data_IF_762606432796
#
_entry.id   IF_762606432796
#
_cell.length_a   1.000
_cell.length_b   1.000
_cell.length_c   1.000
_cell.angle_alpha   90.00
_cell.angle_beta   90.00
_cell.angle_gamma   90.00
#
_symmetry.space_group_name_H-M   'P 1'
#
loop_
_entity.id
_entity.type
_entity.pdbx_description
1 polymer ?
#
# COMPACT_ATOMS: atom_id res chain seq x y z
N UNK A 1 14.01 3.50 -22.95
CA UNK A 1 12.91 3.83 -21.90
C UNK A 1 11.49 3.82 -23.08
N UNK A 2 10.35 3.37 -22.90
CA UNK A 2 9.43 2.43 -22.76
C UNK A 2 8.81 1.99 -24.39
N UNK A 3 9.59 1.14 -24.46
CA UNK A 3 8.47 0.08 -25.72
C UNK A 3 8.35 -0.82 -25.03
N UNK A 4 7.28 -0.83 -23.57
CA UNK A 4 6.68 -1.99 -23.36
C UNK A 4 5.39 -2.03 -23.96
N UNK A 5 5.27 -3.14 -24.21
CA UNK A 5 3.93 -3.86 -25.20
C UNK A 5 2.66 -4.32 -24.28
N UNK A 6 1.72 -3.91 -25.06
CA UNK A 6 -0.05 -4.69 -24.15
C UNK A 6 0.94 -6.20 -23.84
N UNK A 7 1.84 -7.01 -24.80
CA UNK A 7 1.86 -8.64 -24.04
C UNK A 7 2.59 -8.20 -23.06
N UNK A 8 3.88 -7.53 -22.97
CA UNK A 8 4.64 -7.05 -21.80
C UNK A 8 3.49 -7.31 -20.43
N UNK A 9 2.65 -6.33 -20.81
CA UNK A 9 1.63 -5.83 -19.48
C UNK A 9 0.72 -7.34 -18.56
N UNK A 10 0.57 -7.76 -19.81
CA UNK A 10 -0.37 -8.87 -19.82
C UNK A 10 0.63 -9.79 -19.27
N UNK A 11 1.83 -10.65 -19.69
CA UNK A 11 2.81 -11.35 -19.28
C UNK A 11 2.58 -11.38 -17.88
N UNK A 12 3.13 -10.19 -17.59
CA UNK A 12 2.90 -9.59 -15.61
C UNK A 12 1.80 -9.51 -15.12
N UNK A 13 0.31 -9.16 -15.47
CA UNK A 13 -0.46 -9.71 -14.78
C UNK A 13 -0.71 -11.60 -14.36
N UNK A 14 -0.25 -12.02 -15.47
CA UNK A 14 -0.27 -13.64 -15.04
C UNK A 14 0.04 -13.75 -14.05
N UNK A 15 1.49 -13.22 -14.19
CA UNK A 15 2.66 -13.47 -12.80
C UNK A 15 2.90 -12.96 -11.90
N UNK A 16 1.91 -12.03 -11.83
CA UNK A 16 1.78 -11.00 -10.39
C UNK A 16 1.75 -11.51 -9.31
N UNK A 17 1.33 -12.57 -8.63
CA UNK A 17 1.38 -13.36 -7.31
C UNK A 17 3.12 -13.51 -7.18
N UNK A 18 3.35 -13.86 -8.13
CA UNK A 18 5.18 -14.21 -8.04
C UNK A 18 5.62 -13.67 -7.83
N UNK A 19 5.63 -12.44 -8.82
CA UNK A 19 6.40 -10.79 -9.08
C UNK A 19 6.34 -10.16 -7.75
N UNK A 20 4.93 -10.13 -6.69
CA UNK A 20 4.85 -9.52 -5.90
C UNK A 20 5.38 -10.55 -4.52
N UNK A 21 5.29 -11.73 -4.67
CA UNK A 21 6.17 -12.57 -3.60
C UNK A 21 7.98 -12.47 -3.54
N UNK A 22 8.00 -12.23 -4.63
CA UNK A 22 9.83 -12.09 -4.88
C UNK A 22 10.44 -10.83 -4.47
N UNK A 23 9.72 -9.93 -5.02
CA UNK A 23 9.79 -8.33 -4.76
C UNK A 23 9.74 -8.01 -3.54
N UNK A 24 8.78 -8.52 -2.18
CA UNK A 24 8.44 -8.43 -1.17
C UNK A 24 9.61 -8.96 -0.49
N UNK A 25 10.22 -10.26 -0.42
CA UNK A 25 10.98 -11.20 0.38
C UNK A 25 12.42 -10.17 0.26
N UNK A 26 12.78 -9.20 -0.87
CA UNK A 26 13.67 -8.55 -1.12
C UNK A 26 13.23 -7.53 -0.13
N UNK A 27 12.33 -6.37 -0.68
CA UNK A 27 11.68 -5.34 -0.11
C UNK A 27 11.48 -4.91 1.20
N UNK A 28 10.81 -6.22 2.09
CA UNK A 28 9.93 -5.52 2.94
C UNK A 28 11.49 -5.04 4.26
N UNK A 29 12.55 -5.75 4.18
CA UNK A 29 13.47 -5.48 5.06
C UNK A 29 14.13 -4.01 5.25
N UNK A 30 13.87 -3.38 3.27
CA UNK A 30 14.26 -2.08 3.68
C UNK A 30 13.17 -1.29 3.48
N UNK A 31 11.88 -1.24 3.35
CA UNK A 31 10.66 -0.57 4.04
C UNK A 31 10.34 -0.80 6.02
N UNK A 32 10.94 -1.74 6.40
CA UNK A 32 11.10 -1.66 7.97
C UNK A 32 11.89 -0.34 8.03
N UNK A 33 13.41 -0.52 7.27
CA UNK A 33 14.36 0.16 7.49
C UNK A 33 14.17 1.69 7.25
N UNK A 34 13.59 1.82 6.50
CA UNK A 34 13.48 3.08 5.89
C UNK A 34 12.50 4.21 6.23
N UNK A 35 11.28 3.38 6.26
CA UNK A 35 9.69 3.39 6.31
C UNK A 35 8.81 3.46 7.69
N UNK A 36 9.10 1.78 8.30
CA UNK A 36 8.39 1.31 9.41
C UNK A 36 7.41 0.35 9.20
N UNK A 37 7.11 -0.35 10.03
CA UNK A 37 5.89 -1.65 9.69
C UNK A 37 4.39 -1.05 8.92
N UNK A 38 4.15 0.17 8.94
CA UNK A 38 3.28 0.43 8.22
C UNK A 38 3.91 0.70 7.02
N UNK A 39 3.86 0.35 5.63
CA UNK A 39 4.30 0.61 4.40
C UNK A 39 3.27 1.42 3.53
N UNK A 40 2.68 2.28 3.86
CA UNK A 40 1.52 3.46 3.18
C UNK A 40 1.96 4.90 3.34
N UNK A 41 1.65 5.18 1.96
CA UNK A 41 1.54 6.88 1.96
C UNK A 41 0.71 7.51 2.94
N UNK A 42 0.64 8.62 2.99
CA UNK A 42 -0.51 9.22 4.68
C UNK A 42 -0.02 10.80 4.20
N UNK A 43 -1.19 11.82 4.21
CA UNK A 43 -1.09 13.15 4.26
C UNK A 43 -1.02 13.82 5.81
N UNK A 44 0.38 14.88 5.78
CA UNK A 44 0.72 15.44 7.08
C UNK A 44 0.51 16.90 7.06
N UNK A 45 0.52 17.01 8.84
CA UNK A 45 0.67 18.19 9.21
C UNK A 45 1.45 18.83 9.70
N UNK A 46 1.52 20.40 9.84
CA UNK A 46 2.30 20.96 10.26
C UNK A 46 2.67 20.41 11.83
N UNK A 47 3.87 20.51 12.40
CA UNK A 47 4.25 20.11 14.04
C UNK A 47 3.98 18.45 13.76
N UNK A 48 3.14 17.66 13.07
CA UNK A 48 2.92 16.03 12.90
C UNK A 48 4.28 15.45 13.16
N UNK A 49 4.34 14.13 13.50
CA UNK A 49 5.34 13.82 13.30
C UNK A 49 4.92 12.53 12.31
N UNK A 50 5.95 11.76 11.64
CA UNK A 50 5.83 11.03 10.59
C UNK A 50 5.00 9.97 11.39
N UNK A 51 5.32 9.11 12.57
CA UNK A 51 4.38 7.79 13.21
C UNK A 51 3.14 8.20 13.26
N UNK A 52 2.97 10.08 13.56
CA UNK A 52 1.60 10.04 14.12
C UNK A 52 0.89 10.19 12.72
N UNK A 53 1.02 10.91 11.56
CA UNK A 53 0.79 10.81 10.46
C UNK A 53 -0.06 9.99 9.73
N UNK A 54 0.70 8.68 9.61
CA UNK A 54 0.56 7.03 9.45
C UNK A 54 0.00 6.76 9.99
N UNK A 55 -0.86 6.88 12.00
CA UNK A 55 -1.49 6.00 11.94
C UNK A 55 -2.90 6.86 12.32
N UNK A 56 -2.69 8.49 12.28
CA UNK A 56 -4.31 9.18 11.68
C UNK A 56 -4.92 8.85 10.46
N UNK A 57 -3.86 8.81 9.09
CA UNK A 57 -4.12 7.87 7.92
C UNK A 57 -4.95 6.83 8.37
N UNK A 58 -4.44 5.86 8.93
CA UNK A 58 -5.42 4.31 9.47
C UNK A 58 -6.55 4.77 10.27
N UNK A 59 -6.77 5.81 11.06
CA UNK A 59 -7.86 5.80 12.10
C UNK A 59 -9.03 6.59 11.52
N UNK A 60 -8.12 7.70 10.08
CA UNK A 60 -9.39 8.28 9.43
C UNK A 60 -9.95 7.20 8.24
N UNK A 61 -9.19 6.06 8.12
CA UNK A 61 -10.59 4.89 7.05
C UNK A 61 -10.80 4.01 8.12
N UNK A 62 -10.59 3.88 9.25
CA UNK A 62 -11.38 2.98 10.13
C UNK A 62 -12.82 4.12 10.97
N UNK A 63 -12.56 5.19 10.79
CA UNK A 63 -13.91 6.30 11.10
C UNK A 63 -14.52 6.15 10.31
N UNK A 64 -14.25 6.42 8.79
CA UNK A 64 -14.68 6.33 7.51
C UNK A 64 -15.90 4.93 7.31
N UNK A 65 -15.20 4.05 7.95
CA UNK A 65 -15.72 2.61 7.54
C UNK A 65 -17.02 2.21 8.59
N UNK A 66 -17.00 3.32 9.59
CA UNK A 66 -17.37 3.71 11.59
C UNK A 66 -17.04 1.87 11.53
N UNK A 67 -15.74 1.39 12.06
CA UNK A 67 -15.84 0.19 12.26
C UNK A 67 -15.69 -0.05 13.84
N UNK A 68 -16.37 -1.16 14.22
CA UNK A 68 -16.82 -1.08 15.80
C UNK A 68 -16.19 -2.28 16.85
N UNK A 69 -16.54 -1.29 17.93
CA UNK A 69 -15.60 -2.59 18.61
C UNK A 69 -15.83 -4.13 18.52
N UNK A 70 -14.94 -5.29 18.46
CA UNK A 70 -15.54 -6.30 18.23
C UNK A 70 -15.78 -6.90 16.93
N UNK A 71 -16.22 -6.08 15.82
CA UNK A 71 -16.47 -6.13 14.80
C UNK A 71 -14.93 -7.50 14.57
N UNK A 72 -15.48 -7.96 12.93
CA UNK A 72 -14.67 -9.09 12.53
C UNK A 72 -14.40 -8.60 10.92
N UNK A 73 -13.05 -8.19 10.92
CA UNK A 73 -12.51 -7.30 10.08
C UNK A 73 -11.22 -7.87 9.12
N UNK A 74 -11.75 -7.52 7.60
CA UNK A 74 -10.56 -8.47 6.79
C UNK A 74 -9.82 -7.58 6.87
N UNK A 75 -8.57 -7.59 6.62
CA UNK A 75 -6.94 -6.91 6.29
C UNK A 75 -6.56 -7.36 5.23
N UNK A 76 -7.14 -6.78 3.67
CA UNK A 76 -6.48 -7.47 2.23
C UNK A 76 -5.19 -7.05 1.76
N UNK A 77 -4.24 -8.22 2.21
CA UNK A 77 -2.74 -7.44 1.56
C UNK A 77 -1.86 -6.82 3.23
N UNK A 78 -2.22 -7.92 4.79
CA UNK A 78 -1.55 -6.69 5.63
C UNK A 78 0.02 -6.75 5.91
N UNK A 79 0.80 -7.18 4.82
CA UNK A 79 1.76 -7.03 4.96
C UNK A 79 2.72 -7.54 6.25
N UNK A 80 3.36 -6.65 7.03
CA UNK A 80 3.82 -7.05 7.92
C UNK A 80 2.46 -6.80 9.29
N UNK A 81 1.59 -6.12 9.10
CA UNK A 81 0.61 -6.04 9.91
C UNK A 81 0.64 -4.79 10.46
N UNK A 82 1.39 -4.05 10.43
CA UNK A 82 1.34 -2.70 10.98
C UNK A 82 0.13 -1.61 10.96
N UNK A 83 -0.52 -2.08 9.81
CA UNK A 83 -2.08 -0.90 9.62
C UNK A 83 -3.20 -2.00 10.63
N UNK A 84 -2.56 -2.89 10.45
CA UNK A 84 -4.02 -4.06 11.68
C UNK A 84 -3.77 -3.38 12.65
N UNK A 85 -2.59 -3.68 13.47
CA UNK A 85 -2.34 -3.40 14.84
C UNK A 85 -2.60 -1.87 15.25
N UNK A 86 -2.84 -1.39 15.04
CA UNK A 86 -3.15 0.13 15.36
C UNK A 86 -4.58 0.06 14.97
N UNK A 87 -5.14 -0.57 13.81
CA UNK A 87 -6.37 -0.57 14.17
C UNK A 87 -7.06 -1.35 14.69
N UNK A 88 -6.54 -1.79 15.71
CA UNK A 88 -7.26 -2.68 16.64
C UNK A 88 -6.67 -2.26 17.99
N UNK A 89 -5.69 -1.38 18.06
CA UNK A 89 -5.81 -0.50 19.51
C UNK A 89 -7.13 0.93 19.28
N UNK A 90 -7.22 1.35 17.87
CA UNK A 90 -7.95 2.33 17.60
C UNK A 90 -9.47 1.44 17.93
N UNK A 91 -10.02 0.64 17.19
CA UNK A 91 -11.19 0.44 17.45
C UNK A 91 -11.75 -0.81 18.30
N UNK A 92 -10.62 -1.59 18.69
CA UNK A 92 -10.95 -2.76 19.30
C UNK A 92 -11.70 -3.61 18.48
N UNK A 93 -11.17 -3.75 17.25
CA UNK A 93 -11.64 -4.66 16.14
C UNK A 93 -11.16 -5.93 16.33
N UNK A 94 -11.36 -7.21 16.08
CA UNK A 94 -10.94 -8.42 15.78
C UNK A 94 -10.02 -8.27 14.24
N UNK A 95 -9.10 -8.36 14.02
CA UNK A 95 -8.50 -8.40 12.46
C UNK A 95 -7.84 -9.54 12.35
N UNK A 96 -8.23 -10.35 10.70
CA UNK A 96 -7.79 -11.34 10.12
C UNK A 96 -7.54 -10.52 9.09
N UNK A 97 -5.69 -10.56 8.47
CA UNK A 97 -4.56 -10.53 7.72
C UNK A 97 -4.60 -11.43 6.54
N UNK A 98 -4.83 -11.29 5.45
CA UNK A 98 -4.52 -11.64 4.17
C UNK A 98 -3.88 -11.40 3.89
N UNK A 99 -2.29 -12.55 4.04
CA UNK A 99 -1.14 -12.02 2.85
C UNK A 99 -0.57 -13.29 2.02
N UNK A 100 0.47 -13.15 1.17
CA UNK A 100 0.72 -13.94 0.14
C UNK A 100 2.44 -14.47 0.12
N UNK A 101 3.22 -13.50 1.29
CA UNK A 101 4.42 -13.98 1.63
C UNK A 101 4.62 -14.39 3.29
N UNK A 102 5.43 -15.33 2.97
CA UNK A 102 5.52 -16.10 4.66
C UNK A 102 5.99 -15.32 5.43
N UNK A 103 7.76 -14.82 5.22
CA UNK A 103 8.07 -13.53 6.07
C UNK A 103 7.39 -12.67 6.36
N UNK A 104 6.17 -12.00 5.70
CA UNK A 104 5.54 -10.38 5.99
C UNK A 104 4.56 -11.63 7.21
N UNK A 105 4.34 -12.60 6.95
CA UNK A 105 2.90 -12.83 7.90
C UNK A 105 3.68 -13.48 9.28
N UNK A 106 5.15 -14.63 9.57
CA UNK A 106 5.96 -14.58 10.88
C UNK A 106 5.88 -13.18 11.41
N UNK A 107 6.67 -11.99 10.47
CA UNK A 107 6.62 -10.81 11.01
C UNK A 107 5.44 -10.04 11.71
N UNK A 108 4.58 -10.57 11.13
CA UNK A 108 3.34 -9.99 11.66
C UNK A 108 2.85 -10.32 12.84
N UNK A 109 2.75 -11.98 12.96
CA UNK A 109 2.90 -13.07 14.74
C UNK A 109 3.35 -12.43 15.42
N UNK A 110 5.18 -12.18 15.40
CA UNK A 110 6.06 -11.92 16.21
C UNK A 110 5.61 -10.41 16.76
N UNK A 111 5.32 -8.88 15.59
CA UNK A 111 4.56 -8.41 16.38
C UNK A 111 3.77 -7.99 17.57
N UNK A 112 2.53 -8.68 16.71
CA UNK A 112 1.24 -8.72 17.59
C UNK A 112 1.23 -9.39 19.02
N UNK A 113 2.27 -10.27 18.92
CA UNK A 113 2.74 -11.18 20.07
C UNK A 113 3.54 -10.06 20.88
N UNK A 114 4.46 -9.56 20.03
CA UNK A 114 5.63 -8.44 21.36
C UNK A 114 4.70 -7.13 21.59
N UNK A 115 3.40 -6.49 21.15
CA UNK A 115 2.95 -5.84 21.40
C UNK A 115 1.33 -6.02 21.73
N UNK A 116 1.60 -7.68 22.89
CA UNK A 116 -0.03 -7.95 23.07
C UNK A 116 -1.58 -7.82 22.49
N UNK A 117 -1.34 -7.84 20.96
CA UNK A 117 -2.64 -7.73 20.20
C UNK A 117 -2.92 -9.47 19.89
N UNK A 118 -2.46 -10.15 19.90
CA UNK A 118 -2.40 -11.51 19.66
C UNK A 118 -3.78 -12.76 19.72
N UNK A 119 -4.22 -11.94 20.81
CA UNK A 119 -6.02 -12.00 21.25
C UNK A 119 -6.78 -11.55 19.65
N UNK A 120 -6.37 -10.59 19.55
CA UNK A 120 -7.00 -9.95 18.32
C UNK A 120 -6.25 -9.55 16.72
N UNK A 121 -5.49 -10.38 16.56
CA UNK A 121 -4.71 -10.64 15.67
C UNK A 121 -4.87 -11.88 15.09
N UNK A 122 -4.96 -12.26 13.98
CA UNK A 122 -4.84 -13.54 13.26
C UNK A 122 -4.78 -13.00 11.64
N UNK A 123 -3.74 -14.45 10.99
CA UNK A 123 -3.08 -13.78 9.77
C UNK A 123 -3.32 -15.52 8.91
N UNK A 124 -3.93 -15.20 7.85
CA UNK A 124 -3.89 -16.44 7.02
C UNK A 124 -3.10 -16.18 5.24
N UNK A 125 -2.36 -16.97 5.17
CA UNK A 125 -1.00 -17.36 4.00
C UNK A 125 -2.42 -17.42 3.03
N UNK A 126 -2.58 -16.56 1.67
CA UNK A 126 -3.47 -16.72 0.97
C UNK A 126 -3.52 -15.36 -0.40
N UNK A 127 -3.57 -15.87 -1.25
CA UNK A 127 -3.87 -15.10 -2.66
C UNK A 127 -5.17 -14.16 -2.33
N UNK A 128 -5.47 -12.79 -2.53
CA UNK A 128 -6.33 -12.54 -2.60
C UNK A 128 -7.64 -11.96 -3.64
N UNK A 129 -7.11 -13.07 -4.90
CA UNK A 129 -7.47 -13.01 -6.11
C UNK A 129 -8.71 -14.52 -6.00
N UNK A 130 -7.92 -15.65 -4.98
CA UNK A 130 -9.11 -16.65 -4.46
C UNK A 130 -9.20 -16.95 -2.98
N UNK A 131 -9.23 -15.72 -2.44
CA UNK A 131 -9.86 -15.66 -0.73
C UNK A 131 -10.22 -17.42 0.05
N UNK A 132 -9.67 -17.91 0.28
CA UNK A 132 -10.70 -19.39 1.10
C UNK A 132 -11.05 -18.90 2.21
N UNK A 133 -11.56 -17.72 2.79
CA UNK A 133 -13.10 -17.41 2.96
C UNK A 133 -14.05 -18.14 3.30
N UNK A 134 -15.41 -18.42 3.97
CA UNK A 134 -16.47 -18.35 3.42
C UNK A 134 -17.58 -17.33 3.47
N UNK A 135 -18.34 -17.38 2.24
CA UNK A 135 -19.14 -16.14 2.38
C UNK A 135 -19.84 -15.56 3.30
N UNK A 136 -19.57 -14.24 3.44
CA UNK A 136 -20.34 -13.08 4.83
C UNK A 136 -19.85 -13.78 5.83
N UNK A 137 -18.28 -13.74 6.55
CA UNK A 137 -17.60 -13.94 7.27
C UNK A 137 -17.40 -12.99 8.20
N UNK A 138 -17.22 -11.77 7.51
CA UNK A 138 -16.36 -10.32 7.58
C UNK A 138 -17.51 -8.77 7.79
N UNK A 139 -17.27 -8.43 9.16
CA UNK A 139 -18.83 -7.48 8.97
C UNK A 139 -17.93 -6.30 8.41
N UNK A 140 -16.73 -6.09 8.24
CA UNK A 140 -15.90 -5.21 7.20
C UNK A 140 -14.95 -5.77 6.47
N UNK A 141 -14.34 -5.15 5.72
CA UNK A 141 -12.87 -5.46 5.05
C UNK A 141 -11.90 -4.34 4.65
N UNK A 142 -10.94 -4.14 4.51
CA UNK A 142 -10.12 -2.87 4.01
C UNK A 142 -8.82 -3.34 3.38
N UNK A 143 -8.18 -2.55 2.40
CA UNK A 143 -6.97 -2.57 1.80
C UNK A 143 -6.51 -1.42 1.81
N UNK A 144 -5.29 -0.96 2.33
CA UNK A 144 -3.97 -0.02 2.31
C UNK A 144 -3.42 -0.35 1.68
N UNK A 145 -3.17 0.33 0.31
CA UNK A 145 -2.52 0.33 -0.59
C UNK A 145 -1.56 -0.54 -1.46
N UNK A 146 -2.58 -2.05 -1.78
CA UNK A 146 -2.40 -3.18 -1.44
C UNK A 146 -3.23 -4.09 -2.59
N UNK A 147 -4.61 -3.46 -3.04
CA UNK A 147 -4.77 -4.20 -4.13
C UNK A 147 -4.64 -3.60 -5.63
N UNK A 148 -3.45 -2.57 -5.64
CA UNK A 148 -2.56 -2.35 -6.34
C UNK A 148 -1.79 -3.31 -7.41
N UNK A 149 -1.74 -4.16 -6.60
CA UNK A 149 -0.55 -5.35 -7.01
C UNK A 149 -1.89 -6.16 -8.16
N UNK A 150 -3.08 -6.10 -7.97
CA UNK A 150 -3.89 -7.11 -8.49
C UNK A 150 -3.87 -7.07 -9.88
N UNK A 151 -3.65 -8.11 -10.45
CA UNK A 151 -4.42 -8.00 -12.41
C UNK A 151 -5.50 -8.05 -13.00
N UNK A 152 -6.42 -7.79 -11.42
CA UNK A 152 -7.63 -7.12 -11.64
C UNK A 152 -8.36 -6.39 -10.42
N UNK A 153 -9.08 -4.74 -10.57
CA UNK A 153 -9.05 -4.77 -9.58
C UNK A 153 -10.79 -5.15 -9.29
N UNK A 154 -10.90 -5.40 -10.18
CA UNK A 154 -12.68 -6.17 -10.23
C UNK A 154 -12.62 -7.20 -9.39
N UNK A 155 -11.61 -8.04 -9.56
CA UNK A 155 -12.12 -9.44 -9.50
C UNK A 155 -11.55 -9.31 -8.07
N UNK A 156 -10.22 -8.68 -7.25
CA UNK A 156 -10.39 -8.82 -5.80
C UNK A 156 -11.16 -8.26 -5.44
N UNK A 157 -12.00 -7.17 -6.46
CA UNK A 157 -13.34 -6.70 -5.38
C UNK A 157 -14.70 -6.85 -5.20
N UNK A 158 -14.71 -8.49 -6.47
CA UNK A 158 -15.73 -9.45 -6.34
C UNK A 158 -15.24 -10.38 -5.34
N UNK A 159 -13.98 -10.40 -4.79
CA UNK A 159 -13.94 -11.68 -3.49
C UNK A 159 -13.85 -11.33 -2.09
N UNK A 160 -13.90 -9.78 -2.32
CA UNK A 160 -14.16 -8.87 -0.88
C UNK A 160 -15.21 -8.97 -0.57
N UNK A 161 -16.35 -8.35 -1.86
CA UNK A 161 -17.61 -8.95 -1.90
C UNK A 161 -18.55 -9.94 -1.49
N UNK A 162 -17.78 -10.97 -1.91
CA UNK A 162 -18.30 -11.97 -1.56
C UNK A 162 -18.37 -12.46 0.10
N UNK A 163 -17.27 -12.18 0.63
CA UNK A 163 -16.67 -12.40 2.13
C UNK A 163 -17.17 -11.65 2.60
N UNK A 164 -17.63 -10.43 2.60
CA UNK A 164 -18.33 -9.51 3.41
C UNK A 164 -20.35 -10.37 3.75
N UNK A 165 -20.37 -10.15 4.65
CA UNK A 165 -21.36 -10.28 5.09
C UNK A 165 -22.12 -8.96 4.39
N UNK A 166 -23.74 -9.27 4.20
CA UNK A 166 -24.66 -8.25 4.15
C UNK A 166 -25.12 -6.71 4.37
N UNK A 167 -24.67 -5.74 4.37
CA UNK A 167 -24.15 -4.59 5.04
C UNK A 167 -22.90 -4.58 5.40
N UNK A 168 -22.26 -5.67 5.10
CA UNK A 168 -20.70 -5.01 5.43
C UNK A 168 -20.16 -4.07 4.63
N UNK A 169 -19.12 -3.37 5.63
CA UNK A 169 -18.53 -2.25 4.10
C UNK A 169 -16.83 -2.53 4.04
N UNK A 170 -16.50 -1.96 3.15
CA UNK A 170 -15.19 -2.09 2.49
C UNK A 170 -14.64 -0.57 2.20
N UNK A 171 -13.25 -0.27 2.77
CA UNK A 171 -12.72 0.71 2.28
C UNK A 171 -11.48 0.44 2.09
N UNK A 172 -10.94 1.39 0.88
CA UNK A 172 -9.76 0.90 0.33
C UNK A 172 -8.63 2.29 0.19
N UNK A 173 -7.75 2.29 0.59
CA UNK A 173 -6.96 3.42 -0.25
C UNK A 173 -5.90 3.00 -1.22
N UNK A 174 -6.31 3.71 -2.42
CA UNK A 174 -5.95 3.11 -3.81
C UNK A 174 -4.81 3.65 -4.29
N UNK A 175 -3.94 2.88 -5.28
CA UNK A 175 -3.45 3.79 -6.00
C UNK A 175 -3.84 4.12 -7.20
N UNK A 176 -3.97 4.86 -7.76
CA UNK A 176 -4.75 5.28 -9.13
C UNK A 176 -3.93 6.78 -10.05
N UNK A 177 -4.08 6.51 -11.31
CA UNK A 177 -3.89 7.39 -12.05
C UNK A 177 -5.12 8.53 -12.47
N UNK A 178 -3.90 9.79 -11.56
CA UNK A 178 -5.25 10.99 -12.25
C UNK A 178 -6.09 11.10 -13.63
N UNK A 179 -6.99 11.88 -13.79
CA UNK A 179 -7.68 12.31 -15.07
C UNK A 179 -6.28 13.05 -15.93
N UNK A 180 -5.34 13.68 -14.94
CA UNK A 180 -4.35 14.50 -15.89
C UNK A 180 -2.88 13.49 -16.42
N UNK A 181 -3.57 12.28 -15.98
CA UNK A 181 -2.42 11.32 -16.54
C UNK A 181 -2.97 11.41 -18.09
N UNK A 182 -1.98 11.12 -19.27
CA UNK A 182 -2.03 10.96 -20.51
C UNK A 182 -1.49 10.07 -20.65
N UNK A 183 -1.65 8.95 -21.59
CA UNK A 183 -1.14 7.61 -22.04
C UNK A 183 -0.47 8.11 -22.98
N UNK A 184 -1.11 9.03 -23.94
CA UNK A 184 -0.07 9.75 -25.24
C UNK A 184 1.13 10.16 -25.06
N UNK A 185 1.37 10.75 -23.80
CA UNK A 185 2.75 11.63 -23.29
C UNK A 185 3.32 11.17 -22.99
N UNK A 186 4.92 10.51 -23.48
CA UNK A 186 5.82 9.64 -23.19
C UNK A 186 6.15 9.83 -21.58
N UNK A 187 6.66 11.13 -21.15
CA UNK A 187 6.81 11.78 -19.99
C UNK A 187 6.16 10.98 -18.61
N UNK A 188 4.68 11.00 -19.34
CA UNK A 188 3.20 9.99 -18.12
C UNK A 188 3.68 8.80 -18.29
N UNK A 189 3.92 8.24 -19.17
CA UNK A 189 4.28 6.49 -19.60
C UNK A 189 5.29 6.51 -18.38
N UNK A 190 6.34 6.86 -18.85
CA UNK A 190 8.00 6.97 -18.01
C UNK A 190 7.71 6.93 -16.40
N UNK A 191 6.89 7.95 -15.82
CA UNK A 191 6.68 8.06 -14.51
C UNK A 191 5.70 6.79 -13.97
N UNK A 192 4.64 6.12 -14.75
CA UNK A 192 4.10 5.45 -14.19
C UNK A 192 4.72 4.30 -14.87
N UNK A 193 5.47 3.93 -15.55
CA UNK A 193 6.48 2.51 -15.48
C UNK A 193 7.16 2.44 -14.51
N UNK A 194 8.00 3.46 -14.54
CA UNK A 194 8.76 3.65 -12.92
C UNK A 194 8.23 3.42 -11.88
N UNK A 195 6.67 3.92 -11.65
CA UNK A 195 6.11 3.05 -10.70
C UNK A 195 5.87 2.28 -10.49
N UNK A 196 5.23 1.16 -11.51
CA UNK A 196 5.05 -0.21 -11.68
C UNK A 196 6.02 -0.92 -11.47
N UNK A 197 7.09 -0.91 -12.39
CA UNK A 197 8.31 -1.72 -11.98
C UNK A 197 8.94 -1.17 -10.91
N UNK A 198 9.33 -0.36 -10.46
CA UNK A 198 9.61 -0.18 -8.84
C UNK A 198 9.22 -0.48 -8.08
N UNK A 199 7.71 -0.81 -8.30
CA UNK A 199 6.95 -1.26 -6.49
C UNK A 199 6.60 -2.53 -6.87
N UNK A 200 6.90 -3.06 -7.88
CA UNK A 200 6.51 -4.62 -8.62
C UNK A 200 5.05 -4.75 -8.78
N UNK A 201 4.50 -3.45 -9.24
CA UNK A 201 3.27 -3.35 -9.84
C UNK A 201 2.79 -3.72 -11.14
N UNK A 202 1.73 -4.56 -11.46
CA UNK A 202 1.85 -5.20 -12.67
C UNK A 202 1.11 -4.16 -13.55
N UNK A 203 -0.03 -3.58 -13.55
CA UNK A 203 -0.41 -2.39 -14.30
C UNK A 203 -1.48 -1.48 -13.38
N UNK A 204 -1.20 -0.23 -13.70
CA UNK A 204 -2.28 0.83 -12.64
C UNK A 204 -2.94 1.48 -13.54
N UNK A 205 -4.28 1.59 -13.07
CA UNK A 205 -5.71 1.73 -13.40
C UNK A 205 -5.95 3.47 -13.38
N UNK A 206 -6.70 4.31 -13.79
CA UNK A 206 -7.27 4.88 -13.78
C UNK A 206 -8.57 5.61 -12.85
N UNK A 207 -8.61 6.25 -12.20
CA UNK A 207 -9.19 6.44 -10.75
C UNK A 207 -10.87 6.03 -11.74
N UNK A 208 -11.67 6.28 -12.92
CA UNK A 208 -12.86 6.16 -13.45
C UNK A 208 -12.73 4.64 -13.80
N UNK A 209 -11.35 3.72 -13.70
CA UNK A 209 -11.64 2.63 -13.80
C UNK A 209 -11.57 1.76 -12.58
N UNK A 210 -11.29 2.20 -11.51
CA UNK A 210 -11.36 1.56 -10.34
C UNK A 210 -12.67 2.18 -9.51
N UNK A 211 -13.15 2.98 -9.68
CA UNK A 211 -14.47 3.27 -9.29
C UNK A 211 -15.55 2.60 -9.83
N UNK A 212 -15.32 2.17 -11.23
CA UNK A 212 -15.88 0.94 -12.15
C UNK A 212 -15.93 -0.52 -11.82
N UNK A 213 -14.47 -0.31 -11.41
CA UNK A 213 -14.48 -1.75 -10.72
C UNK A 213 -15.10 -2.24 -9.05
N UNK A 214 -15.20 -1.13 -8.35
CA UNK A 214 -16.38 -1.02 -7.46
C UNK A 214 -17.71 -1.43 -7.32
N UNK A 215 -18.59 -0.87 -8.51
CA UNK A 215 -19.54 -0.93 -8.57
C UNK A 215 -20.03 -2.44 -9.29
N UNK A 216 -18.86 -2.70 -10.57
CA UNK A 216 -19.06 -4.04 -10.60
C UNK A 216 -18.86 -5.21 -10.29
N UNK A 217 -18.05 -5.16 -8.57
CA UNK A 217 -18.26 -6.09 -8.09
C UNK A 217 -19.38 -6.08 -7.09
N UNK A 218 -20.48 -5.08 -7.18
CA UNK A 218 -21.72 -5.35 -6.84
C UNK A 218 -21.57 -4.04 -5.57
N UNK A 219 -20.62 -3.53 -5.28
CA UNK A 219 -21.18 -2.40 -4.37
C UNK A 219 -21.52 -1.17 -4.35
N UNK A 220 -22.75 -1.04 -3.32
CA UNK A 220 -23.33 0.51 -3.85
C UNK A 220 -21.47 1.83 -2.77
N UNK A 221 -21.22 2.72 -3.56
CA UNK A 221 -20.45 3.44 -3.67
C UNK A 221 -21.07 4.77 -2.72
N UNK A 222 -20.20 4.66 -0.97
CA UNK A 222 -21.04 5.65 -0.38
C UNK A 222 -20.14 6.57 -0.06
N UNK A 223 -18.42 7.07 -0.50
CA UNK A 223 -17.76 7.86 -0.14
C UNK A 223 -16.84 7.63 -1.18
N UNK A 224 -16.19 8.59 -1.42
CA UNK A 224 -14.63 8.90 -2.28
C UNK A 224 -14.04 9.89 -2.67
N UNK A 225 -12.74 9.66 -2.15
CA UNK A 225 -12.16 11.07 -2.22
C UNK A 225 -10.75 10.70 -2.79
N UNK A 226 -9.92 12.06 -3.26
CA UNK A 226 -8.57 12.22 -3.26
C UNK A 226 -8.00 12.77 -2.24
N UNK A 227 -7.62 11.85 -1.54
CA UNK A 227 -6.96 12.81 -0.43
C UNK A 227 -5.43 13.38 -0.76
N UNK A 228 -4.94 13.16 -1.99
CA UNK A 228 -3.64 13.40 -2.38
C UNK A 228 -3.56 15.13 -2.71
N UNK A 229 -4.83 15.25 -2.86
CA UNK A 229 -5.30 16.73 -3.95
C UNK A 229 -6.05 17.29 -3.04
N UNK A 230 -6.02 17.19 -1.76
CA UNK A 230 -6.37 18.14 -0.59
C UNK A 230 -5.32 19.54 -0.57
N UNK A 231 -5.90 20.50 -0.01
CA UNK A 231 -4.96 21.35 -0.07
C UNK A 231 -4.16 22.10 1.10
N UNK A 232 -3.07 20.80 0.98
CA UNK A 232 -2.55 20.35 2.32
C UNK A 232 -0.96 20.96 1.90
N UNK A 233 -0.80 22.17 3.23
CA UNK A 233 0.92 22.95 3.30
C UNK A 233 1.88 21.68 3.14
N UNK A 234 1.60 20.77 3.13
CA UNK A 234 2.89 19.57 3.14
C UNK A 234 2.56 18.73 1.97
N UNK A 235 3.11 18.71 0.99
CA UNK A 235 3.24 17.21 -0.01
C UNK A 235 3.24 16.39 0.75
N UNK A 236 2.28 14.85 0.29
CA UNK A 236 2.42 13.96 0.71
C UNK A 236 4.15 12.96 0.38
N UNK A 237 4.41 13.43 -0.62
CA UNK A 237 5.79 12.83 -0.88
C UNK A 237 7.12 13.79 -0.32
N UNK A 238 6.84 14.00 0.23
CA UNK A 238 8.22 14.99 0.95
C UNK A 238 8.83 14.12 1.47
N UNK A 239 8.62 12.95 2.81
CA UNK A 239 9.57 11.94 2.83
C UNK A 239 10.42 11.83 1.78
N UNK A 240 10.10 11.42 0.60
CA UNK A 240 10.61 10.67 -0.34
C UNK A 240 11.75 11.53 -1.18
N UNK A 241 11.19 12.58 -1.39
CA UNK A 241 11.80 14.29 -1.62
C UNK A 241 13.13 14.37 -0.74
N UNK A 242 13.22 13.58 0.45
CA UNK A 242 14.28 14.15 0.85
C UNK A 242 13.79 15.43 1.68
N UNK A 243 12.58 16.03 1.87
CA UNK A 243 12.65 17.29 2.21
C UNK A 243 12.65 18.17 3.61
N UNK A 244 13.78 18.69 4.13
CA UNK A 244 13.51 18.68 5.44
C UNK A 244 13.02 19.83 6.13
N UNK A 245 12.46 20.78 5.22
CA UNK A 245 11.49 21.94 5.69
C UNK A 245 10.11 21.22 6.26
N UNK A 246 9.73 19.94 6.26
CA UNK A 246 8.88 19.70 6.67
C UNK A 246 8.49 18.75 8.13
N UNK A 247 9.98 18.52 8.59
CA UNK A 247 10.03 17.83 10.03
C UNK A 247 8.90 18.13 10.92
N UNK A 248 8.48 17.01 11.43
CA UNK A 248 7.56 17.89 12.97
C UNK A 248 7.75 17.10 14.06
N UNK A 249 9.31 16.13 14.01
CA UNK A 249 10.00 15.92 14.96
C UNK A 249 11.94 15.22 14.39
N UNK A 250 12.04 15.10 15.92
CA UNK A 250 13.57 14.69 15.41
C UNK A 250 13.91 13.78 14.75
N UNK A 251 12.80 12.46 15.58
CA UNK A 251 12.86 11.46 14.84
C UNK A 251 12.68 11.14 13.52
N UNK A 252 12.23 12.32 12.92
CA UNK A 252 11.96 12.55 11.73
C UNK A 252 12.91 12.86 10.61
N UNK A 253 13.80 13.16 11.42
CA UNK A 253 15.43 13.32 10.75
C UNK A 253 15.95 12.16 10.19
N UNK A 254 16.05 11.39 11.30
CA UNK A 254 16.90 10.25 10.91
C UNK A 254 15.94 9.43 9.60
N UNK A 255 14.67 9.39 9.83
CA UNK A 255 13.82 8.59 8.40
C UNK A 255 13.87 9.84 6.82
N UNK A 256 14.15 10.28 7.13
CA UNK A 256 13.97 11.55 6.22
C UNK A 256 15.48 11.39 5.46
N UNK A 257 16.80 11.85 6.24
CA UNK A 257 17.87 11.53 6.28
C UNK A 257 17.78 10.51 4.82
N UNK A 258 17.65 9.67 5.27
CA UNK A 258 18.03 8.17 5.03
C UNK A 258 17.16 8.37 3.12
N UNK A 259 16.34 8.79 3.05
CA UNK A 259 15.26 9.28 1.52
C UNK A 259 16.11 11.06 0.89
N UNK A 260 17.05 11.18 1.56
CA UNK A 260 18.00 11.92 0.54
C UNK A 260 18.47 11.30 -0.32
N UNK A 261 18.78 11.49 -1.35
CA UNK A 261 20.09 11.24 -2.65
C UNK A 261 21.23 11.06 -2.11
N UNK A 262 22.05 11.55 -0.82
CA UNK A 262 22.99 11.44 -0.77
C UNK A 262 22.55 10.19 1.03
N UNK A 263 21.91 9.86 1.04
CA UNK A 263 21.86 8.89 2.23
C UNK A 263 21.10 7.31 1.24
N UNK A 264 20.25 7.84 0.20
CA UNK A 264 20.54 6.65 -0.26
C UNK A 264 21.66 5.75 -1.23
N UNK A 265 22.54 6.77 -1.81
CA UNK A 265 23.32 6.39 -1.98
C UNK A 265 25.12 5.79 -0.84
N UNK A 266 24.72 6.59 0.29
CA UNK A 266 25.49 5.75 0.88
C UNK A 266 25.04 4.28 1.37
N UNK A 267 23.44 4.15 1.72
CA UNK A 267 23.08 2.85 1.46
C UNK A 267 23.46 1.69 0.25
N UNK A 268 23.21 2.46 -0.83
CA UNK A 268 23.48 1.70 -2.01
C UNK A 268 25.23 0.94 -1.72
N UNK A 269 26.05 2.21 -1.37
CA UNK A 269 27.25 1.66 -1.19
C UNK A 269 27.50 0.43 -0.06
N UNK A 270 27.09 0.57 0.90
CA UNK A 270 27.16 -0.32 1.98
C UNK A 270 26.26 -1.84 1.88
N UNK A 271 25.45 -1.54 1.04
CA UNK A 271 24.59 -2.82 0.47
C UNK A 271 25.61 -3.67 -0.56
N UNK A 272 26.06 -2.96 -1.68
CA UNK A 272 26.95 -3.38 -2.75
C UNK A 272 27.99 -3.97 -1.53
N UNK A 273 28.47 -2.99 -0.70
CA UNK A 273 29.55 -3.77 -0.21
C UNK A 273 29.43 -5.00 0.49
N UNK A 274 28.22 -5.15 1.22
CA UNK A 274 27.65 -6.41 2.30
C UNK A 274 27.52 -7.34 0.98
N UNK A 275 26.94 -6.88 -0.27
CA UNK A 275 26.52 -8.88 -1.24
C UNK A 275 28.85 -8.96 -1.68
N UNK A 276 29.53 -8.27 -1.68
CA UNK A 276 30.31 -8.74 -1.80
C UNK A 276 31.12 -9.46 -0.66
N UNK A 277 30.96 -8.98 0.61
CA UNK A 277 31.01 -9.89 1.93
C UNK A 277 30.36 -11.18 1.93
N UNK A 278 29.65 -10.90 1.30
CA UNK A 278 28.14 -12.63 1.62
C UNK A 278 27.61 -12.12 2.81
N UNK A 279 27.38 -11.00 3.34
CA UNK A 279 26.39 -10.73 4.09
C UNK A 279 25.37 -9.98 4.47
N UNK A 280 25.22 -9.58 2.68
CA UNK A 280 23.84 -9.39 2.41
C UNK A 280 23.44 -10.08 1.55
N UNK A 281 22.14 -10.53 0.98
CA UNK A 281 21.85 -11.67 0.24
C UNK A 281 21.94 -11.08 -1.46
N UNK A 282 22.45 -11.43 -2.32
CA UNK A 282 22.64 -11.01 -4.09
C UNK A 282 21.46 -10.59 -4.06
N UNK A 283 21.45 -9.43 -5.11
CA UNK A 283 20.47 -8.78 -5.72
C UNK A 283 19.90 -7.77 -4.59
N UNK A 284 20.29 -7.59 -3.46
CA UNK A 284 19.98 -6.39 -2.50
C UNK A 284 20.21 -5.37 -2.89
N UNK A 285 21.69 -4.75 -3.81
CA UNK A 285 21.89 -3.16 -4.41
C UNK A 285 21.32 -2.75 -5.30
N UNK A 286 21.11 -4.01 -6.20
CA UNK A 286 19.79 -3.80 -7.18
C UNK A 286 18.34 -3.14 -7.10
N UNK A 287 17.95 -4.56 -6.07
CA UNK A 287 16.37 -3.83 -5.54
C UNK A 287 16.42 -2.56 -5.06
N UNK A 288 17.12 -2.03 -4.19
CA UNK A 288 17.58 -0.73 -3.54
C UNK A 288 18.15 0.45 -4.94
N UNK A 289 18.18 0.23 -6.42
CA UNK A 289 18.41 0.74 -6.94
C UNK A 289 16.82 0.77 -7.47
N UNK A 290 16.04 0.03 -7.87
CA UNK A 290 14.76 -0.03 -8.73
C UNK A 290 13.60 0.39 -7.63
N UNK A 291 13.86 0.25 -5.92
CA UNK A 291 13.33 1.73 -5.53
C UNK A 291 13.42 2.58 -5.12
N UNK A 292 14.90 3.85 -5.42
CA UNK A 292 15.47 4.78 -5.35
C UNK A 292 14.40 5.23 -6.88
N UNK A 293 14.33 4.45 -7.88
CA UNK A 293 13.98 4.92 -9.22
C UNK A 293 12.47 5.60 -9.30
N UNK A 294 12.18 4.03 -8.38
CA UNK A 294 10.37 4.13 -8.10
C UNK A 294 10.17 5.13 -7.24
N UNK A 295 10.74 5.91 -6.14
CA UNK A 295 10.80 6.75 -5.45
C UNK A 295 10.98 7.80 -5.92
N UNK A 296 11.88 8.48 -6.88
CA UNK A 296 11.85 9.61 -7.80
C UNK A 296 10.54 9.80 -8.85
N UNK A 297 10.35 8.50 -9.37
CA UNK A 297 8.91 8.47 -10.35
C UNK A 297 7.66 8.93 -9.19
N UNK A 298 7.69 8.02 -8.31
CA UNK A 298 6.60 8.87 -7.02
C UNK A 298 6.68 10.62 -7.00
N UNK A 299 7.81 10.72 -6.84
CA UNK A 299 7.91 12.74 -6.60
C UNK A 299 7.33 13.41 -7.84
N UNK A 300 7.95 12.64 -8.92
CA UNK A 300 7.34 13.37 -9.75
C UNK A 300 6.12 13.48 -10.33
N UNK A 301 5.50 12.03 -10.28
CA UNK A 301 4.16 11.79 -10.01
C UNK A 301 2.86 12.69 -9.46
N UNK A 302 3.67 12.90 -7.98
CA UNK A 302 2.94 13.48 -6.84
C UNK A 302 2.89 14.76 -7.50
N UNK A 303 4.32 15.81 -8.33
CA UNK A 303 4.53 17.11 -8.82
C UNK A 303 3.61 17.63 -9.59
N UNK A 304 3.33 16.38 -10.54
CA UNK A 304 3.07 16.87 -11.80
C UNK A 304 1.36 16.09 -11.26
N UNK A 305 1.34 15.59 -10.31
CA UNK A 305 -0.76 15.06 -10.03
C UNK A 305 -0.88 14.41 -11.22
N UNK A 306 -0.10 13.58 -11.46
CA UNK A 306 -0.78 12.42 -12.28
C UNK A 306 -0.76 11.03 -11.99
N UNK A 307 -0.83 11.03 -10.56
CA UNK A 307 -0.73 9.82 -9.63
C UNK A 307 -1.50 10.11 -7.91
N UNK A 308 -2.04 9.92 -7.27
CA UNK A 308 -2.51 9.20 -6.35
C UNK A 308 -2.42 7.97 -5.32
N UNK A 309 -1.28 8.12 -4.43
CA UNK A 309 -1.15 6.61 -3.56
C UNK A 309 -2.14 6.66 -2.84
N UNK A 310 -3.39 7.30 -2.34
CA UNK A 310 -4.47 7.69 -1.37
C UNK A 310 -5.89 7.69 -2.10
N UNK A 311 -6.02 6.96 -3.03
CA UNK A 311 -7.69 7.42 -3.23
C UNK A 311 -8.13 6.64 -2.36
N UNK A 312 -9.47 7.29 -1.76
CA UNK A 312 -10.41 6.63 -0.72
C UNK A 312 -11.18 6.63 -1.26
N UNK A 313 -11.95 5.19 -0.98
CA UNK A 313 -13.26 4.58 -1.46
C UNK A 313 -14.06 3.80 -0.03
N UNK A 314 -15.22 4.47 0.20
CA UNK A 314 -15.71 3.27 0.96
C UNK A 314 -16.97 3.15 0.43
N UNK A 315 -17.41 1.89 0.24
CA UNK A 315 -18.39 1.36 -0.30
C UNK A 315 -19.14 -0.09 0.72
N UNK A 316 -20.27 0.11 -0.19
CA UNK A 316 -20.95 -1.11 1.08
C UNK A 316 -21.66 -2.50 0.19
N UNK A 317 -21.64 -3.71 0.97
CA UNK A 317 -22.33 -4.81 0.57
C UNK A 317 -23.75 -4.33 0.70
N UNK A 318 -24.66 -4.43 0.20
CA UNK A 318 -26.65 -4.36 -0.02
C UNK A 318 -26.86 -5.45 1.36
N UNK A 319 -27.31 -4.72 1.80
CA UNK A 319 -27.93 -5.45 2.88
C UNK A 319 -29.01 -6.66 2.41
N UNK A 320 -29.77 -6.19 1.17
CA UNK A 320 -30.31 -7.62 0.54
C UNK A 320 -29.55 -7.48 -0.91
N UNK A 321 -28.85 -8.68 -0.90
CA UNK A 321 -28.75 -9.28 -1.89
C UNK A 321 -28.42 -10.34 -2.23
#
# INVERSE_FOLDING_TARGET
>A
AATETEEDRQARRAEYATLTRHYYNLATDLYEYGWGTSFHFCRFAIGESFHKAIARHEHYLAYKMNMQENSRVLDVGCGVGGPAREMIRFTGAHVTGLNNNDYQIERSIHYAEKEGLADKWSVVKGDFMQMSFPENSFDAAYAIEATVHAPSLQGVYEQIFRVLKPGGVFGVYEWLMTDKYDNDNPRHREIRLGIEQGDGISNMVKVSEGLAAIKAAGFELEYHEDLADRPDPIPWYYPLAGDFRYLGSVGDLFTISRMTWWGRGLVHKFLGLGEKLKVVPQGTQKTANSLAYAADCLVAGGKEKLFTPMYLIVARKPATS
#
